data_IF_328639219844
#
_entry.id   IF_328639219844
#
_cell.length_a   1.000
_cell.length_b   1.000
_cell.length_c   1.000
_cell.angle_alpha   90.00
_cell.angle_beta   90.00
_cell.angle_gamma   90.00
#
_symmetry.space_group_name_H-M   'P 1'
#
loop_
_entity.id
_entity.type
_entity.pdbx_description
1 polymer ?
#
# COMPACT_ATOMS: atom_id res chain seq x y z
N UNK A 1 -18.57 -6.04 -21.26
CA UNK A 1 -17.81 -6.31 -20.17
C UNK A 1 -19.12 -5.87 -18.87
N UNK A 2 -18.99 -4.48 -18.93
CA UNK A 2 -20.08 -3.89 -17.74
C UNK A 2 -21.54 -3.92 -17.91
N UNK A 3 -22.10 -4.09 -19.08
CA UNK A 3 -23.10 -4.30 -19.97
C UNK A 3 -24.08 -5.19 -19.31
N UNK A 4 -23.28 -6.21 -19.24
CA UNK A 4 -23.96 -7.54 -18.24
C UNK A 4 -24.30 -7.23 -16.76
N UNK A 5 -23.91 -5.99 -16.38
CA UNK A 5 -24.54 -5.77 -14.52
C UNK A 5 -25.58 -5.23 -14.99
N UNK A 6 -26.83 -4.96 -14.90
CA UNK A 6 -27.91 -4.34 -14.91
C UNK A 6 -28.03 -3.15 -13.96
N UNK A 7 -27.32 -3.34 -12.67
CA UNK A 7 -27.43 -2.41 -11.75
C UNK A 7 -25.99 -1.60 -11.41
N UNK A 8 -24.70 -1.84 -12.43
CA UNK A 8 -23.56 -1.09 -12.59
C UNK A 8 -23.93 -0.11 -13.40
N UNK A 9 -23.52 1.33 -12.50
CA UNK A 9 -23.17 2.55 -13.09
C UNK A 9 -21.88 3.07 -13.55
N UNK A 10 -21.40 3.22 -14.76
CA UNK A 10 -20.56 3.45 -15.00
C UNK A 10 -21.05 5.12 -15.91
N UNK A 11 -19.95 5.92 -14.69
CA UNK A 11 -19.59 7.38 -15.34
C UNK A 11 -18.53 7.68 -15.87
N UNK A 12 -18.86 8.17 -16.79
CA UNK A 12 -17.83 9.35 -17.45
C UNK A 12 -17.47 10.08 -17.14
N UNK A 13 -16.41 10.71 -16.80
CA UNK A 13 -15.90 12.03 -16.21
C UNK A 13 -14.25 12.61 -16.68
N UNK A 14 -14.66 13.42 -17.12
CA UNK A 14 -13.25 14.62 -17.55
C UNK A 14 -12.28 14.22 -16.34
N UNK A 15 -10.99 13.82 -16.86
CA UNK A 15 -9.75 13.99 -16.31
C UNK A 15 -9.42 15.17 -16.48
N UNK A 16 -9.65 16.33 -15.24
CA UNK A 16 -8.98 17.13 -15.15
C UNK A 16 -7.50 17.57 -14.92
N UNK A 17 -6.56 17.74 -15.27
CA UNK A 17 -4.69 17.82 -14.69
C UNK A 17 -4.60 19.03 -14.13
N UNK A 18 -5.55 18.92 -13.01
CA UNK A 18 -4.82 20.20 -12.25
C UNK A 18 -4.14 20.03 -11.07
N UNK A 19 -3.30 20.95 -11.76
CA UNK A 19 -2.47 21.14 -10.49
C UNK A 19 -2.68 21.80 -9.44
N UNK A 20 -2.41 21.32 -7.72
CA UNK A 20 -2.59 22.31 -6.75
C UNK A 20 -4.27 22.33 -6.40
N UNK A 21 -4.96 20.98 -6.74
CA UNK A 21 -6.45 21.27 -5.94
C UNK A 21 -6.20 20.70 -4.52
N UNK A 22 -7.34 21.43 -3.92
CA UNK A 22 -7.06 21.80 -2.23
C UNK A 22 -8.28 20.02 -1.96
N UNK A 23 -7.65 19.74 -0.75
CA UNK A 23 -8.91 19.08 -0.28
C UNK A 23 -9.54 19.25 1.22
N UNK A 24 -10.44 19.45 1.27
CA UNK A 24 -11.93 19.87 1.96
C UNK A 24 -12.46 19.04 3.04
N UNK A 25 -11.94 18.95 4.22
CA UNK A 25 -12.74 18.26 5.31
C UNK A 25 -13.68 19.36 5.87
N UNK A 26 -14.81 18.86 6.09
CA UNK A 26 -15.54 19.52 6.81
C UNK A 26 -15.48 19.03 8.53
N UNK A 27 -15.38 19.69 9.38
CA UNK A 27 -15.73 19.51 10.76
C UNK A 27 -16.38 20.78 11.35
N UNK A 28 -16.86 20.40 12.79
CA UNK A 28 -17.88 21.01 13.46
C UNK A 28 -17.54 22.38 13.48
N UNK A 29 -17.91 23.66 12.96
CA UNK A 29 -17.00 25.20 13.17
C UNK A 29 -16.29 25.43 12.09
N UNK A 30 -16.29 24.73 11.25
CA UNK A 30 -14.94 25.30 10.30
C UNK A 30 -15.31 23.72 8.95
N UNK A 31 -13.64 24.10 8.45
CA UNK A 31 -13.17 22.93 7.59
C UNK A 31 -11.83 22.67 7.75
N UNK A 32 -11.52 21.82 7.64
CA UNK A 32 -10.02 21.51 7.30
C UNK A 32 -9.42 21.54 5.66
N UNK A 33 -8.08 22.11 5.92
CA UNK A 33 -8.04 22.05 3.96
C UNK A 33 -6.57 21.95 4.11
N UNK A 34 -6.16 21.33 3.34
CA UNK A 34 -4.80 20.70 3.07
C UNK A 34 -4.50 20.53 1.29
N UNK A 35 -3.40 20.25 1.08
CA UNK A 35 -3.23 20.54 -0.24
C UNK A 35 -3.58 18.85 -0.53
N UNK A 36 -4.10 18.82 -2.07
CA UNK A 36 -4.30 17.59 -2.56
C UNK A 36 -3.46 16.47 -2.46
N UNK A 37 -3.63 15.38 -1.59
CA UNK A 37 -2.12 14.37 -1.80
C UNK A 37 -2.37 13.86 -3.59
N UNK A 38 -0.83 14.06 -3.98
CA UNK A 38 -0.62 13.46 -5.52
C UNK A 38 0.31 12.37 -4.90
N UNK A 39 0.00 11.14 -5.56
CA UNK A 39 1.43 10.27 -5.53
C UNK A 39 2.27 10.51 -6.80
N UNK A 40 3.80 10.52 -6.41
CA UNK A 40 5.04 11.23 -6.77
C UNK A 40 5.10 10.01 -7.46
N UNK A 41 5.26 9.76 -9.12
CA UNK A 41 5.92 9.30 -9.41
C UNK A 41 7.39 9.13 -9.43
N UNK A 42 8.10 9.89 -8.75
CA UNK A 42 9.30 9.42 -8.99
C UNK A 42 10.22 8.78 -8.00
N UNK A 43 10.62 7.82 -8.37
CA UNK A 43 11.47 7.02 -7.99
C UNK A 43 12.82 7.12 -7.10
N UNK A 44 13.33 8.73 -7.32
CA UNK A 44 14.19 8.69 -6.93
C UNK A 44 14.73 8.86 -5.93
N UNK A 45 14.12 8.55 -4.75
CA UNK A 45 14.23 8.68 -3.42
C UNK A 45 14.00 6.84 -2.64
N UNK A 46 13.68 6.28 -3.84
CA UNK A 46 13.34 5.24 -3.31
C UNK A 46 14.45 4.21 -3.32
N UNK A 47 14.78 3.41 -2.18
CA UNK A 47 16.58 2.35 -1.90
C UNK A 47 15.41 1.05 -1.48
N UNK A 48 16.34 0.20 -1.68
CA UNK A 48 16.19 -0.99 -1.23
C UNK A 48 16.71 -1.73 -0.25
N UNK A 49 15.76 -1.79 0.66
CA UNK A 49 16.67 -1.71 2.19
C UNK A 49 17.30 -3.24 3.09
N UNK A 50 16.92 -4.32 1.90
CA UNK A 50 17.39 -5.75 2.07
C UNK A 50 18.50 -6.11 1.55
N UNK A 51 19.27 -7.14 1.43
CA UNK A 51 20.13 -8.15 1.01
C UNK A 51 19.65 -8.20 -0.75
N UNK A 52 18.32 -8.76 -0.21
CA UNK A 52 17.69 -9.55 -1.75
C UNK A 52 17.18 -8.35 -2.06
N UNK A 53 17.22 -7.45 -3.31
CA UNK A 53 16.45 -7.39 -3.87
C UNK A 53 15.28 -7.75 -5.24
N UNK A 54 14.05 -6.87 -5.25
CA UNK A 54 13.31 -6.90 -5.83
C UNK A 54 13.12 -7.73 -7.29
N UNK A 55 12.55 -8.43 -7.78
CA UNK A 55 13.08 -8.92 -9.23
C UNK A 55 12.27 -7.97 -10.12
N UNK A 56 11.97 -8.00 -11.55
CA UNK A 56 11.84 -6.77 -12.68
C UNK A 56 10.18 -7.14 -11.92
N UNK A 57 9.52 -7.97 -11.84
CA UNK A 57 8.35 -8.57 -12.33
C UNK A 57 7.86 -7.96 -10.38
N UNK A 58 8.25 -8.02 -9.99
CA UNK A 58 8.30 -7.64 -8.52
C UNK A 58 8.32 -5.90 -8.13
N UNK A 59 9.37 -5.45 -9.21
CA UNK A 59 8.96 -3.97 -9.16
C UNK A 59 7.91 -3.26 -9.96
N UNK A 60 7.28 -3.62 -11.05
CA UNK A 60 5.83 -3.63 -11.66
C UNK A 60 4.65 -3.36 -10.94
N UNK A 61 4.85 -4.84 -9.96
CA UNK A 61 3.36 -5.07 -9.04
C UNK A 61 4.19 -4.18 -7.47
N UNK A 62 5.32 -3.61 -7.25
CA UNK A 62 5.81 -2.74 -6.07
C UNK A 62 4.99 -0.81 -6.75
N UNK A 63 5.58 -0.82 -7.79
CA UNK A 63 5.07 0.54 -8.18
C UNK A 63 3.26 0.25 -8.29
N UNK A 64 2.61 -0.67 -8.88
CA UNK A 64 1.48 -0.20 -8.78
C UNK A 64 0.69 -0.50 -7.45
N UNK A 65 1.53 -1.13 -6.70
CA UNK A 65 0.47 -1.23 -5.36
C UNK A 65 1.12 0.18 -4.36
N UNK A 66 1.92 0.34 -4.78
CA UNK A 66 2.31 1.87 -4.17
C UNK A 66 1.37 3.27 -4.75
N UNK A 67 0.91 3.25 -5.70
CA UNK A 67 0.24 4.00 -6.28
C UNK A 67 -1.53 3.69 -6.18
N UNK A 68 -1.49 2.36 -5.65
CA UNK A 68 -3.05 2.10 -5.41
C UNK A 68 -3.64 2.00 -4.11
N UNK A 69 -2.55 2.04 -2.72
CA UNK A 69 -2.68 2.41 -1.60
C UNK A 69 -2.71 3.67 -1.08
N UNK A 70 -2.16 4.63 -1.99
CA UNK A 70 -2.53 6.08 -1.66
C UNK A 70 -3.79 6.61 -1.41
N UNK A 71 -4.85 5.83 -2.15
CA UNK A 71 -6.39 5.98 -1.86
C UNK A 71 -6.90 5.69 -0.99
N UNK A 72 -6.43 4.81 -0.13
CA UNK A 72 -6.89 3.78 0.65
C UNK A 72 -6.87 4.59 2.30
N UNK A 73 -8.11 4.63 2.84
CA UNK A 73 -8.03 4.70 4.27
C UNK A 73 -7.04 4.27 5.24
N UNK A 74 -6.30 4.86 5.88
CA UNK A 74 -5.02 4.68 6.85
C UNK A 74 -5.70 4.25 8.01
N UNK A 75 -5.30 3.40 8.96
CA UNK A 75 -3.87 2.75 8.53
C UNK A 75 -4.08 1.36 7.11
N UNK A 76 -3.04 1.68 6.00
CA UNK A 76 -3.26 1.36 5.11
C UNK A 76 -2.62 -0.21 4.74
N UNK A 77 -3.03 -1.51 4.00
CA UNK A 77 -2.56 -2.30 3.47
C UNK A 77 -2.86 -2.98 2.40
N UNK A 78 -2.01 -3.20 1.36
CA UNK A 78 -2.07 -3.58 0.13
C UNK A 78 -1.25 -4.32 -0.35
N UNK A 79 -2.18 -5.64 -0.77
CA UNK A 79 -1.76 -6.62 -1.85
C UNK A 79 -1.84 -6.50 -2.95
N UNK A 80 -1.02 -6.74 -3.48
CA UNK A 80 -0.71 -6.95 -5.57
C UNK A 80 -0.26 -8.23 -6.15
N UNK A 81 -0.67 -8.18 -6.64
CA UNK A 81 0.42 -9.52 -7.88
C UNK A 81 -0.33 -9.17 -9.51
N UNK A 82 0.50 -9.16 -10.55
CA UNK A 82 0.55 -8.93 -11.77
C UNK A 82 -0.67 -7.76 -11.92
N UNK A 83 -0.06 -6.63 -11.56
CA UNK A 83 -0.42 -5.27 -11.23
C UNK A 83 -1.53 -5.49 -11.24
N UNK A 84 -2.43 -6.07 -10.10
CA UNK A 84 -3.87 -6.31 -9.72
C UNK A 84 -3.83 -5.98 -8.07
N UNK A 85 -4.42 -5.11 -7.42
CA UNK A 85 -5.15 -5.54 -5.84
C UNK A 85 -5.95 -6.58 -5.62
N UNK A 86 -5.29 -7.96 -4.85
CA UNK A 86 -5.94 -9.14 -4.68
C UNK A 86 -6.31 -9.24 -3.13
N UNK A 87 -5.88 -7.66 -2.55
CA UNK A 87 -6.10 -7.74 -0.97
C UNK A 87 -5.83 -6.13 -0.31
N UNK A 88 -6.76 -5.78 0.46
CA UNK A 88 -7.20 -4.63 0.62
C UNK A 88 -7.21 -4.42 2.57
N UNK A 89 -6.61 -4.10 3.14
CA UNK A 89 -6.79 -3.85 4.59
C UNK A 89 -6.46 -1.92 4.61
N UNK A 90 -7.52 -1.37 5.31
CA UNK A 90 -8.40 -0.58 5.10
C UNK A 90 -8.69 0.34 6.48
N UNK A 91 -8.11 1.22 6.80
CA UNK A 91 -8.82 2.21 8.21
C UNK A 91 -8.85 1.18 9.64
N UNK A 92 -8.03 0.42 9.67
CA UNK A 92 -7.24 -0.25 11.47
C UNK A 92 -6.75 0.37 11.80
N UNK A 93 -6.52 0.23 13.00
CA UNK A 93 -6.08 0.86 14.34
C UNK A 93 -4.98 0.92 14.28
N UNK A 94 -4.48 -0.37 14.11
CA UNK A 94 -2.83 -0.81 13.87
C UNK A 94 -2.19 -1.28 12.74
N UNK A 95 -1.03 -1.24 12.63
CA UNK A 95 -0.61 -1.67 10.81
C UNK A 95 -0.55 -3.40 10.80
N UNK A 96 -0.86 -4.12 11.73
CA UNK A 96 -0.65 -5.31 11.55
C UNK A 96 -1.95 -6.27 11.19
N UNK A 97 -2.99 -5.44 12.00
CA UNK A 97 -4.43 -5.60 11.96
C UNK A 97 -4.45 -5.56 9.83
N UNK A 98 -3.95 -4.43 10.06
CA UNK A 98 -4.45 -4.07 8.70
C UNK A 98 -3.58 -4.94 7.49
N UNK A 99 -2.46 -5.68 7.91
CA UNK A 99 -1.61 -6.68 7.08
C UNK A 99 -2.86 -7.78 7.39
N UNK A 100 -3.31 -8.44 8.42
CA UNK A 100 -3.88 -9.60 8.79
C UNK A 100 -5.27 -9.31 7.61
N UNK A 101 -6.09 -8.32 7.87
CA UNK A 101 -7.15 -8.11 6.74
C UNK A 101 -6.79 -7.93 5.05
N UNK A 102 -5.89 -7.45 4.89
CA UNK A 102 -5.12 -7.61 4.08
C UNK A 102 -5.11 -9.24 3.43
N UNK A 103 -4.55 -9.81 4.02
CA UNK A 103 -4.53 -11.31 3.60
C UNK A 103 -6.02 -11.91 3.57
N UNK A 104 -6.88 -11.77 4.68
CA UNK A 104 -7.82 -12.24 5.11
C UNK A 104 -8.60 -11.99 4.15
N UNK A 105 -8.68 -10.84 3.68
CA UNK A 105 -9.98 -10.15 2.22
C UNK A 105 -8.95 -11.10 0.98
N UNK A 106 -7.77 -11.05 0.51
CA UNK A 106 -7.34 -11.91 -0.51
C UNK A 106 -8.35 -13.34 -0.55
N UNK A 107 -7.64 -13.97 0.73
CA UNK A 107 -8.14 -15.26 0.87
C UNK A 107 -9.78 -15.54 0.76
N UNK A 108 -10.22 -14.29 1.82
CA UNK A 108 -11.92 -14.72 1.03
C UNK A 108 -12.55 -14.10 -0.17
N UNK A 109 -11.69 -13.50 -1.39
CA UNK A 109 -11.97 -13.36 -2.48
C UNK A 109 -11.29 -14.47 -3.39
N UNK A 110 -11.23 -15.38 -2.86
CA UNK A 110 -10.33 -17.03 -3.65
C UNK A 110 -9.06 -16.59 -4.19
N UNK A 111 -8.28 -15.45 -3.10
CA UNK A 111 -6.48 -15.39 -4.16
C UNK A 111 -6.18 -15.95 -3.25
N UNK A 112 -4.89 -16.36 -3.46
CA UNK A 112 -3.92 -17.14 -2.93
C UNK A 112 -2.83 -15.58 -2.97
N UNK A 113 -2.54 -15.49 -1.29
CA UNK A 113 -1.26 -13.96 -1.08
C UNK A 113 -0.33 -14.41 -1.22
N UNK A 114 0.13 -15.71 -1.61
CA UNK A 114 1.47 -16.25 -2.01
C UNK A 114 2.06 -15.77 -3.06
N UNK A 115 3.42 -15.41 -3.45
CA UNK A 115 4.49 -14.70 -4.17
C UNK A 115 3.66 -13.22 -4.27
N UNK A 116 2.87 -12.46 -3.41
CA UNK A 116 2.37 -11.14 -3.58
C UNK A 116 3.34 -10.15 -3.40
N UNK A 117 3.10 -9.12 -3.54
CA UNK A 117 3.81 -8.03 -3.12
C UNK A 117 2.90 -6.89 -2.08
N UNK A 118 3.44 -6.21 -0.74
CA UNK A 118 2.89 -5.57 0.08
C UNK A 118 2.86 -4.42 -0.17
N UNK A 119 1.96 -3.05 -0.55
CA UNK A 119 2.25 -1.66 -0.23
C UNK A 119 1.54 -1.10 1.24
N UNK A 120 2.63 -0.51 2.21
CA UNK A 120 1.91 -0.13 3.45
C UNK A 120 2.13 1.71 3.06
N UNK A 121 0.95 2.61 3.38
CA UNK A 121 0.48 4.02 3.55
C UNK A 121 2.15 4.31 4.33
N UNK A 122 2.19 3.91 5.47
CA UNK A 122 3.44 4.29 6.65
C UNK A 122 4.30 3.22 6.82
N UNK A 123 5.22 3.59 7.68
CA UNK A 123 6.36 2.76 8.67
C UNK A 123 5.53 1.46 8.94
N UNK A 124 6.51 0.28 8.98
CA UNK A 124 5.91 -0.46 9.93
C UNK A 124 7.24 -0.24 11.29
N UNK A 125 5.90 -0.15 12.56
CA UNK A 125 6.34 0.16 13.68
C UNK A 125 7.43 -0.98 14.49
N UNK A 126 6.81 -2.43 13.67
CA UNK A 126 7.17 -3.50 14.77
C UNK A 126 7.77 -4.09 13.90
N UNK A 127 8.65 -5.19 14.20
CA UNK A 127 7.98 -6.51 12.97
C UNK A 127 7.01 -7.38 13.03
N UNK A 128 6.45 -7.49 13.82
CA UNK A 128 4.91 -8.62 13.71
C UNK A 128 4.13 -8.18 12.02
N UNK A 129 3.90 -6.94 11.84
CA UNK A 129 3.30 -6.83 10.46
C UNK A 129 4.09 -7.54 9.26
N UNK A 130 5.68 -7.95 9.48
CA UNK A 130 6.38 -8.26 8.05
C UNK A 130 6.35 -10.03 8.44
N UNK A 131 6.55 -10.43 9.61
CA UNK A 131 6.17 -11.72 10.03
C UNK A 131 5.44 -12.10 9.79
N UNK A 132 4.08 -11.85 9.84
CA UNK A 132 2.29 -11.85 9.41
C UNK A 132 2.13 -11.95 7.22
N UNK A 133 3.35 -11.29 7.13
CA UNK A 133 3.48 -11.01 5.58
C UNK A 133 3.92 -11.77 4.89
N UNK A 134 4.64 -12.78 5.75
CA UNK A 134 6.08 -13.56 5.21
C UNK A 134 5.67 -15.14 5.48
N UNK A 135 4.47 -15.02 6.80
CA UNK A 135 3.41 -16.16 6.92
C UNK A 135 2.73 -16.31 5.47
N UNK A 136 2.19 -15.19 5.26
CA UNK A 136 1.24 -15.63 3.92
C UNK A 136 1.74 -15.27 2.70
N UNK A 137 3.01 -15.58 2.74
CA UNK A 137 3.49 -15.83 1.17
C UNK A 137 4.23 -14.73 0.48
N UNK A 138 4.41 -13.14 1.53
CA UNK A 138 4.42 -11.91 0.32
C UNK A 138 6.32 -12.24 0.37
N UNK A 139 6.43 -11.69 -1.04
CA UNK A 139 7.63 -11.59 -1.57
C UNK A 139 8.75 -10.36 -1.53
N UNK A 140 7.48 -9.29 -1.70
CA UNK A 140 8.18 -7.65 -1.70
C UNK A 140 7.03 -6.70 -0.65
N UNK A 141 7.87 -5.75 -0.01
CA UNK A 141 7.19 -5.44 0.32
C UNK A 141 7.67 -3.41 0.16
N UNK A 142 6.90 -3.12 -0.04
CA UNK A 142 7.29 -1.32 -0.40
C UNK A 142 6.29 -0.31 1.05
N UNK A 143 7.49 0.36 1.58
CA UNK A 143 6.83 1.18 2.56
C UNK A 143 7.59 2.73 2.92
N UNK A 144 7.58 3.69 3.60
CA UNK A 144 8.07 4.78 3.69
C UNK A 144 9.50 5.01 4.63
N UNK A 145 9.51 4.10 5.12
CA UNK A 145 10.50 3.82 6.68
C UNK A 145 10.35 5.06 7.30
N UNK A 146 11.44 5.23 8.20
CA UNK A 146 11.51 6.37 9.06
C UNK A 146 10.92 6.25 10.14
N UNK A 147 11.00 4.85 10.78
CA UNK A 147 10.48 4.47 12.52
C UNK A 147 12.20 3.95 12.88
N UNK A 148 12.21 4.23 13.92
CA UNK A 148 12.99 4.33 14.91
C UNK A 148 13.54 2.72 15.38
N UNK A 149 12.57 2.22 14.13
CA UNK A 149 12.70 0.68 14.71
C UNK A 149 13.03 -0.53 12.95
N UNK A 150 13.33 0.81 12.26
CA UNK A 150 13.40 0.16 10.55
C UNK A 150 14.54 -1.09 10.59
N UNK A 151 15.84 -0.75 11.35
CA UNK A 151 16.95 -1.99 11.32
C UNK A 151 15.83 -3.52 11.60
N UNK A 152 15.18 -3.45 12.86
CA UNK A 152 14.48 -4.39 12.96
C UNK A 152 13.44 -5.11 12.29
N UNK A 153 12.87 -4.19 11.44
CA UNK A 153 11.80 -4.67 10.05
C UNK A 153 12.31 -5.06 8.95
N UNK A 154 13.91 -4.40 8.57
CA UNK A 154 14.78 -4.91 7.69
C UNK A 154 15.09 -6.40 7.96
N UNK A 155 15.04 -6.76 9.53
CA UNK A 155 16.21 -7.55 9.68
C UNK A 155 15.42 -8.69 9.42
N UNK A 156 13.56 -8.44 9.83
CA UNK A 156 12.54 -9.64 9.83
C UNK A 156 12.45 -9.97 8.39
N UNK A 157 12.56 -8.95 7.32
CA UNK A 157 12.45 -9.19 6.18
C UNK A 157 13.52 -9.98 5.49
N UNK A 158 14.74 -9.77 6.10
CA UNK A 158 15.90 -10.20 5.39
C UNK A 158 16.03 -11.67 5.71
N UNK A 159 15.47 -12.38 7.59
CA UNK A 159 15.12 -13.11 7.92
C UNK A 159 14.02 -14.30 7.13
N UNK A 160 12.89 -14.03 6.52
CA UNK A 160 12.21 -14.20 5.16
C UNK A 160 12.87 -14.25 3.80
N UNK A 161 13.84 -13.32 3.43
CA UNK A 161 14.34 -13.37 2.23
C UNK A 161 13.09 -12.33 1.52
N UNK A 162 12.33 -11.18 2.11
CA UNK A 162 11.69 -10.30 1.29
C UNK A 162 12.25 -9.08 1.12
N UNK A 163 12.41 -8.69 -0.35
CA UNK A 163 12.55 -7.36 -0.78
C UNK A 163 12.12 -6.52 0.30
N UNK A 164 12.84 -5.31 0.73
CA UNK A 164 12.00 -3.89 1.16
C UNK A 164 12.68 -2.71 0.62
N UNK A 165 11.49 -2.12 -0.12
CA UNK A 165 11.66 -0.97 -0.68
C UNK A 165 11.30 0.15 0.18
N UNK A 166 12.22 1.24 0.44
CA UNK A 166 12.24 2.39 1.47
C UNK A 166 11.81 3.69 0.48
N UNK A 167 10.58 4.43 0.63
CA UNK A 167 10.29 5.53 -0.27
C UNK A 167 10.24 6.78 0.12
N UNK A 168 10.73 6.85 1.38
CA UNK A 168 10.64 7.92 2.34
C UNK A 168 9.53 9.19 2.22
N UNK A 169 8.46 8.56 1.84
CA UNK A 169 7.09 9.44 1.81
C UNK A 169 5.79 8.76 1.94
N UNK A 170 5.27 9.37 3.06
CA UNK A 170 4.09 8.37 3.65
C UNK A 170 3.05 8.79 2.57
N UNK A 171 1.78 7.92 3.30
CA UNK A 171 0.72 8.79 1.76
C UNK A 171 -0.73 8.61 2.75
N UNK A 172 -0.65 8.99 4.06
CA UNK A 172 -1.00 8.90 5.38
C UNK A 172 -2.95 9.62 4.37
N UNK A 173 -3.92 8.82 4.56
CA UNK A 173 -5.35 9.14 4.33
C UNK A 173 -6.28 8.86 5.43
N UNK A 174 -6.65 9.87 6.86
CA UNK A 174 -7.23 10.01 7.62
C UNK A 174 -8.86 10.59 7.13
#
# INVERSE_FOLDING_TARGET
MFAAKKQLRVVELPVSKGAGALDYKRVRGGFLVQDQFQVDPSEREWTVATKRQPTETEWNDLRFAWAAVAPVKSNAILLARNEAAIGIGAGQMSRVDSVFLAVHKARQQGHDPGGSVLASDAFFPFPDGVELAAAAGVTAIIQPGGSVRDAEVVEAADRHVIAMVMTGKRQFRH
#
